data_IF_204208258092
#
_entry.id   IF_204208258092
#
_cell.length_a   1.000
_cell.length_b   1.000
_cell.length_c   1.000
_cell.angle_alpha   90.00
_cell.angle_beta   90.00
_cell.angle_gamma   90.00
#
_symmetry.space_group_name_H-M   'P 1'
#
loop_
_entity.id
_entity.type
_entity.pdbx_description
1 polymer ?
#
# COMPACT_ATOMS: atom_id res chain seq x y z
N UNK A 1 6.62 -27.52 12.78
CA UNK A 1 6.25 -26.86 11.31
C UNK A 1 7.53 -26.64 10.50
N UNK A 2 6.95 -27.20 9.40
CA UNK A 2 7.59 -26.78 8.03
C UNK A 2 7.81 -25.57 7.55
N UNK A 3 8.70 -25.10 7.11
CA UNK A 3 8.65 -23.37 6.49
C UNK A 3 8.42 -23.85 5.05
N UNK A 4 7.77 -22.81 4.64
CA UNK A 4 7.04 -22.74 3.22
C UNK A 4 7.82 -21.15 3.04
N UNK A 5 7.80 -20.36 3.64
CA UNK A 5 8.07 -19.26 3.19
C UNK A 5 9.36 -18.23 4.53
N UNK A 6 9.95 -17.06 3.76
CA UNK A 6 10.41 -16.69 4.77
C UNK A 6 10.27 -14.83 4.98
N UNK A 7 10.22 -14.57 6.35
CA UNK A 7 9.92 -13.22 6.68
C UNK A 7 11.31 -12.84 6.85
N UNK A 8 11.55 -11.77 6.17
CA UNK A 8 12.80 -10.78 5.87
C UNK A 8 12.54 -9.30 6.62
N UNK A 9 13.25 -9.25 7.59
CA UNK A 9 13.21 -7.34 7.91
C UNK A 9 14.63 -6.64 7.14
N UNK A 10 14.26 -5.97 6.59
CA UNK A 10 15.63 -5.12 6.11
C UNK A 10 15.18 -4.03 6.69
N UNK A 11 16.62 -2.98 7.54
CA UNK A 11 16.35 -1.60 7.18
C UNK A 11 17.15 -0.67 6.10
N UNK A 12 16.34 0.60 5.66
CA UNK A 12 16.68 1.05 4.50
C UNK A 12 16.69 2.49 5.12
N UNK A 13 18.08 3.20 4.43
CA UNK A 13 18.26 4.42 4.94
C UNK A 13 17.22 5.64 4.09
N UNK A 14 16.94 6.97 4.61
CA UNK A 14 16.07 7.89 3.96
C UNK A 14 16.75 8.65 3.76
N UNK A 15 17.53 8.81 2.21
CA UNK A 15 18.85 9.29 1.88
C UNK A 15 18.64 9.31 -0.06
N UNK A 16 19.50 10.08 -0.38
CA UNK A 16 19.82 10.60 -2.42
C UNK A 16 20.44 9.45 -2.61
N UNK A 17 21.43 9.17 -1.79
CA UNK A 17 22.43 7.87 -2.09
C UNK A 17 22.68 6.33 -0.89
N UNK A 18 22.93 5.72 -1.22
CA UNK A 18 23.38 4.37 -0.31
C UNK A 18 22.14 4.14 0.12
N UNK A 19 20.72 4.37 -0.28
CA UNK A 19 19.43 4.07 0.21
C UNK A 19 19.41 2.12 -0.22
N UNK A 20 20.10 1.38 0.05
CA UNK A 20 19.80 0.29 -0.21
C UNK A 20 19.47 -0.40 0.72
N UNK A 21 18.54 -1.14 0.67
CA UNK A 21 17.73 -2.02 2.77
C UNK A 21 18.48 -3.38 2.69
N UNK A 22 19.29 -3.25 3.79
CA UNK A 22 20.17 -3.95 4.59
C UNK A 22 19.30 -4.85 4.68
N UNK A 23 19.17 -6.48 4.69
CA UNK A 23 18.54 -7.49 5.86
C UNK A 23 19.10 -7.52 7.07
N UNK A 24 18.27 -7.61 7.76
CA UNK A 24 18.57 -7.32 9.18
C UNK A 24 17.98 -8.61 9.99
N UNK A 25 16.99 -9.24 9.67
CA UNK A 25 16.63 -10.33 10.38
C UNK A 25 15.84 -11.29 9.05
N UNK A 26 16.01 -12.83 9.18
CA UNK A 26 15.27 -14.01 8.50
C UNK A 26 14.69 -15.00 9.34
N UNK A 27 13.74 -14.80 9.39
CA UNK A 27 12.79 -16.11 10.09
C UNK A 27 12.14 -16.43 8.94
N UNK A 28 11.97 -17.80 9.27
CA UNK A 28 11.21 -19.29 8.39
C UNK A 28 9.64 -19.12 8.67
N UNK A 29 8.72 -18.42 7.94
CA UNK A 29 7.42 -18.75 8.66
C UNK A 29 6.66 -20.01 7.92
N UNK A 30 5.38 -20.55 8.64
CA UNK A 30 4.96 -21.26 8.37
C UNK A 30 3.06 -21.01 8.44
N UNK A 31 3.39 -19.38 7.76
CA UNK A 31 1.73 -19.03 7.97
C UNK A 31 1.04 -18.86 9.38
N UNK A 32 1.43 -19.45 10.37
CA UNK A 32 0.89 -19.95 11.48
C UNK A 32 1.27 -18.37 12.24
N UNK A 33 1.92 -17.46 11.98
CA UNK A 33 1.92 -16.62 12.69
C UNK A 33 0.91 -15.81 13.05
N UNK A 34 0.78 -15.08 13.93
CA UNK A 34 -0.72 -13.83 14.33
C UNK A 34 -0.46 -12.77 13.77
N UNK A 35 -0.91 -11.57 13.73
CA UNK A 35 -0.56 -10.42 13.33
C UNK A 35 -0.22 -9.56 14.46
N UNK A 36 -0.95 -9.85 16.12
CA UNK A 36 -0.21 -9.46 17.47
C UNK A 36 0.87 -10.33 17.90
N UNK A 37 1.28 -11.40 17.59
CA UNK A 37 2.67 -12.23 17.94
C UNK A 37 3.80 -11.47 16.82
N UNK A 38 3.09 -10.87 15.30
CA UNK A 38 4.02 -10.33 14.81
C UNK A 38 4.46 -8.67 15.34
N UNK A 39 2.98 -8.39 15.72
CA UNK A 39 3.05 -6.47 16.53
C UNK A 39 4.03 -6.69 17.36
N UNK A 40 4.12 -7.56 18.06
CA UNK A 40 5.18 -7.67 19.67
C UNK A 40 6.54 -7.88 19.24
N UNK A 41 6.54 -8.60 18.21
CA UNK A 41 8.17 -9.26 17.50
C UNK A 41 8.83 -7.74 16.90
N UNK A 42 8.04 -7.35 15.75
CA UNK A 42 8.21 -5.90 15.31
C UNK A 42 8.63 -4.49 16.26
N UNK A 43 7.60 -4.98 17.29
CA UNK A 43 8.05 -3.63 18.43
C UNK A 43 9.40 -4.20 19.05
N UNK A 44 9.66 -5.28 19.54
CA UNK A 44 11.50 -5.59 20.54
C UNK A 44 12.33 -5.37 19.51
N UNK A 45 11.92 -5.58 18.14
CA UNK A 45 13.04 -5.14 16.87
C UNK A 45 13.35 -3.49 16.94
N UNK A 46 12.04 -2.77 17.00
CA UNK A 46 12.24 -1.18 17.05
C UNK A 46 12.56 -0.56 18.83
N UNK A 47 12.38 -1.38 19.37
CA UNK A 47 13.05 -0.83 20.91
C UNK A 47 14.55 -1.34 20.31
N UNK A 48 14.95 -2.55 20.64
CA UNK A 48 16.44 -2.49 20.11
C UNK A 48 16.96 -1.75 19.36
N UNK A 49 16.61 -1.20 18.49
CA UNK A 49 16.77 -0.18 17.30
C UNK A 49 17.49 1.18 18.09
N UNK A 50 16.49 1.54 18.88
CA UNK A 50 16.44 2.62 19.46
C UNK A 50 17.59 2.63 20.62
N UNK A 51 17.66 1.57 21.54
CA UNK A 51 18.58 1.47 22.85
C UNK A 51 19.45 0.96 22.35
N UNK A 52 19.98 0.45 21.10
CA UNK A 52 21.69 0.07 20.83
C UNK A 52 22.58 1.37 20.63
N UNK A 53 23.70 1.07 21.11
CA UNK A 53 24.47 2.17 20.33
C UNK A 53 25.08 2.52 18.66
N UNK A 54 24.63 1.13 18.07
CA UNK A 54 24.62 0.87 16.50
C UNK A 54 23.65 0.82 16.21
N UNK A 55 22.18 1.38 16.77
CA UNK A 55 21.18 1.22 16.24
C UNK A 55 20.63 2.89 15.92
N UNK A 56 19.97 3.32 16.48
CA UNK A 56 19.22 5.17 16.45
C UNK A 56 20.26 6.23 16.62
N UNK A 57 21.29 6.01 17.50
CA UNK A 57 22.16 6.69 17.72
C UNK A 57 23.59 6.88 16.79
N UNK A 58 23.61 5.98 15.82
CA UNK A 58 24.69 5.46 14.79
C UNK A 58 23.95 5.66 13.26
N UNK A 59 22.65 5.34 12.91
CA UNK A 59 21.92 5.15 11.82
C UNK A 59 20.90 6.26 11.89
N UNK A 60 20.03 7.03 13.31
CA UNK A 60 18.95 7.34 12.99
C UNK A 60 17.45 6.88 13.53
N UNK A 61 16.66 7.41 13.76
CA UNK A 61 15.23 6.74 13.91
C UNK A 61 14.50 5.81 12.81
N UNK A 62 13.97 5.13 13.26
CA UNK A 62 12.67 4.37 12.40
C UNK A 62 11.55 5.16 12.44
N UNK A 63 11.55 5.98 11.01
CA UNK A 63 10.32 6.50 11.07
C UNK A 63 9.14 6.16 10.56
N UNK A 64 9.17 5.16 9.54
CA UNK A 64 8.74 4.20 8.51
C UNK A 64 8.63 2.54 8.58
N UNK A 65 7.60 2.11 8.88
CA UNK A 65 7.39 0.57 8.68
C UNK A 65 6.69 0.54 7.42
N UNK A 66 7.40 -0.73 6.21
CA UNK A 66 7.09 -0.73 5.22
C UNK A 66 6.61 -2.71 5.49
N UNK A 67 5.61 -3.02 4.49
CA UNK A 67 5.23 -4.49 4.39
C UNK A 67 4.37 -4.69 2.97
N UNK A 68 4.64 -5.67 2.74
CA UNK A 68 3.57 -6.49 1.71
C UNK A 68 2.45 -6.67 2.29
N UNK A 69 0.99 -6.49 1.20
CA UNK A 69 -0.11 -6.71 1.13
C UNK A 69 -0.52 -8.05 2.06
N UNK A 70 0.47 -8.77 2.54
CA UNK A 70 -0.33 -9.63 3.33
C UNK A 70 -0.80 -9.59 4.63
N UNK A 71 -2.17 -10.11 5.05
CA UNK A 71 -2.96 -9.72 6.10
C UNK A 71 -2.30 -9.77 7.38
N UNK A 72 -1.41 -10.76 7.79
CA UNK A 72 -0.75 -10.70 8.87
C UNK A 72 -0.23 -9.86 9.30
N UNK A 73 0.47 -9.36 8.69
CA UNK A 73 1.62 -8.25 8.60
C UNK A 73 0.97 -6.80 8.25
N UNK A 74 -0.30 -6.55 7.87
CA UNK A 74 -1.23 -5.56 7.71
C UNK A 74 -2.18 -5.36 9.47
N UNK A 75 -2.32 -6.05 9.79
CA UNK A 75 -2.49 -6.46 11.30
C UNK A 75 -1.25 -5.76 11.94
N UNK A 76 -0.37 -6.37 11.85
CA UNK A 76 0.22 -6.15 12.72
C UNK A 76 1.30 -4.67 12.68
N UNK A 77 0.56 -3.97 11.29
CA UNK A 77 1.51 -2.74 11.05
C UNK A 77 0.18 -1.30 11.29
N UNK A 78 -0.71 -2.13 11.66
CA UNK A 78 -2.20 -1.39 12.03
C UNK A 78 -1.75 -0.76 13.70
N UNK A 79 -1.59 -2.26 14.42
CA UNK A 79 -1.64 -2.11 15.80
C UNK A 79 -0.59 -1.59 16.23
N UNK A 80 1.14 -1.83 15.38
CA UNK A 80 1.83 -0.73 16.21
C UNK A 80 1.82 0.83 15.62
N UNK A 81 1.19 1.44 14.17
CA UNK A 81 1.39 2.34 13.94
C UNK A 81 0.26 3.45 14.35
N UNK A 82 -0.95 2.90 14.80
CA UNK A 82 -2.08 3.70 14.74
C UNK A 82 -2.37 3.60 16.60
N UNK A 83 -1.28 3.20 17.05
CA UNK A 83 -1.49 3.20 18.88
C UNK A 83 -1.44 4.38 19.68
N UNK A 84 -1.34 5.36 18.95
CA UNK A 84 -0.89 6.83 19.67
C UNK A 84 -1.54 7.81 18.53
N UNK A 85 -2.63 8.60 19.73
CA UNK A 85 -3.16 9.97 19.04
C UNK A 85 -1.79 10.87 19.07
N UNK A 86 -1.34 11.80 17.80
CA UNK A 86 -0.18 12.55 18.18
C UNK A 86 -0.69 13.78 18.82
N UNK A 87 0.60 14.28 19.51
CA UNK A 87 0.36 15.16 20.76
C UNK A 87 0.29 16.28 20.45
N UNK A 88 -1.03 17.10 21.14
CA UNK A 88 -0.64 18.73 20.66
C UNK A 88 0.73 19.06 20.70
N UNK A 89 1.48 19.11 21.68
CA UNK A 89 2.65 19.68 21.57
C UNK A 89 3.55 19.43 20.36
N UNK A 90 3.51 18.30 19.88
CA UNK A 90 4.44 17.86 18.96
C UNK A 90 3.98 18.97 17.63
N UNK A 91 5.46 19.60 17.18
CA UNK A 91 6.18 20.39 15.85
C UNK A 91 4.93 20.08 14.70
N UNK A 92 4.22 18.39 14.43
CA UNK A 92 3.70 18.03 13.14
C UNK A 92 2.13 18.51 13.45
N UNK A 93 1.95 18.73 15.19
CA UNK A 93 0.34 18.34 15.60
C UNK A 93 -0.55 20.10 14.94
N UNK A 94 -0.06 21.20 14.55
CA UNK A 94 -0.42 22.57 14.23
C UNK A 94 -0.36 22.45 12.12
N UNK A 95 0.62 21.35 11.95
CA UNK A 95 0.41 21.49 10.61
C UNK A 95 -0.51 20.19 9.59
N UNK A 96 -0.75 19.39 10.83
CA UNK A 96 -1.93 18.24 10.82
C UNK A 96 -2.98 18.69 10.66
N UNK A 97 -3.36 19.21 12.04
CA UNK A 97 -4.99 19.42 12.40
C UNK A 97 -5.71 20.11 11.66
N UNK A 98 -5.40 20.80 11.00
CA UNK A 98 -6.48 21.30 10.02
C UNK A 98 -6.82 20.82 8.77
N UNK A 99 -6.34 19.31 8.54
CA UNK A 99 -6.60 18.61 7.39
C UNK A 99 -7.54 17.28 7.68
N UNK A 100 -9.09 18.64 7.48
CA UNK A 100 -10.18 17.40 7.95
C UNK A 100 -10.47 16.20 7.26
N UNK A 101 -10.52 15.24 8.33
CA UNK A 101 -10.67 13.57 7.54
C UNK A 101 -9.10 13.05 7.89
N UNK A 102 -8.25 13.87 7.87
CA UNK A 102 -6.46 13.09 7.94
C UNK A 102 -6.42 12.40 9.83
N UNK A 103 -6.28 11.39 9.45
CA UNK A 103 -6.04 10.30 10.83
C UNK A 103 -4.42 10.88 11.71
N UNK A 104 -4.96 11.32 12.53
CA UNK A 104 -3.54 11.94 13.44
C UNK A 104 -3.14 10.79 14.18
N UNK A 105 -3.71 9.24 14.47
CA UNK A 105 -2.88 8.50 15.08
C UNK A 105 -0.96 8.13 14.34
N UNK A 106 -0.43 7.88 15.34
CA UNK A 106 0.92 7.31 14.48
C UNK A 106 1.12 5.98 15.58
N UNK A 107 2.35 5.46 15.31
CA UNK A 107 3.04 4.65 16.37
C UNK A 107 3.68 5.27 17.59
N UNK A 108 4.58 4.63 18.79
CA UNK A 108 5.20 4.78 19.24
C UNK A 108 6.21 5.50 18.83
N UNK A 109 7.15 7.10 19.14
CA UNK A 109 8.15 7.28 18.15
C UNK A 109 7.48 8.41 17.45
N UNK A 110 5.99 8.24 16.91
CA UNK A 110 5.65 8.70 15.48
C UNK A 110 6.35 8.34 14.55
N UNK A 111 6.57 6.88 14.67
CA UNK A 111 6.22 5.51 13.55
C UNK A 111 5.32 4.97 12.71
N UNK A 112 5.81 5.78 11.24
CA UNK A 112 4.27 5.67 10.33
C UNK A 112 4.00 4.45 9.82
N UNK A 113 2.71 4.19 9.32
CA UNK A 113 2.85 3.02 8.42
C UNK A 113 2.97 3.25 6.74
N UNK A 114 3.86 2.46 5.92
CA UNK A 114 3.18 2.73 4.58
C UNK A 114 3.26 1.49 3.82
N UNK A 115 2.33 1.15 3.02
CA UNK A 115 2.68 0.06 2.08
C UNK A 115 3.18 0.23 0.72
N UNK A 116 3.80 -0.45 -0.13
CA UNK A 116 4.04 -0.56 -1.34
C UNK A 116 3.28 -0.08 -2.48
N UNK A 117 2.86 1.28 -2.77
CA UNK A 117 2.30 1.18 -3.53
C UNK A 117 1.53 0.48 -4.42
N UNK A 118 2.85 -0.08 -5.33
CA UNK A 118 2.76 -1.51 -6.38
C UNK A 118 1.49 -2.21 -5.81
N UNK A 119 1.02 -2.47 -4.28
CA UNK A 119 0.35 -3.38 -3.88
C UNK A 119 -0.92 -2.90 -4.13
N UNK A 120 -0.94 -1.45 -3.58
CA UNK A 120 -2.28 -1.08 -3.67
C UNK A 120 -2.63 -0.69 -5.19
N UNK A 121 -1.74 -0.73 -6.01
CA UNK A 121 -2.74 -1.06 -7.65
C UNK A 121 -3.12 -2.25 -7.84
N UNK A 122 -2.81 -3.41 -7.37
CA UNK A 122 -2.57 -4.30 -8.04
C UNK A 122 -4.11 -5.46 -7.25
N UNK A 123 -4.11 -4.64 -5.72
CA UNK A 123 -4.81 -5.42 -4.57
C UNK A 123 -6.04 -6.38 -5.62
N UNK A 124 -6.41 -7.40 -4.65
CA UNK A 124 -8.08 -7.42 -4.82
C UNK A 124 -8.94 -7.15 -4.23
N UNK A 125 -10.34 -6.69 -4.28
CA UNK A 125 -11.16 -6.34 -3.10
C UNK A 125 -11.94 -7.92 -3.20
N UNK A 126 -11.94 -7.75 -1.36
CA UNK A 126 -12.60 -9.13 -0.88
C UNK A 126 -13.99 -9.08 -1.96
N UNK A 127 -14.57 -9.64 -1.76
CA UNK A 127 -16.26 -10.26 -2.06
C UNK A 127 -16.76 -9.93 -0.99
N UNK A 128 -17.06 -8.67 -0.78
CA UNK A 128 -17.83 -7.73 0.21
C UNK A 128 -18.16 -6.43 -0.54
N UNK A 129 -19.96 -6.80 0.04
CA UNK A 129 -20.91 -5.37 -0.58
C UNK A 129 -20.68 -4.61 -0.58
N UNK A 130 -21.28 -3.58 -1.32
CA UNK A 130 -21.12 -2.26 -1.71
C UNK A 130 -21.16 -1.09 -0.12
N UNK A 131 -20.59 -0.65 -0.07
CA UNK A 131 -20.90 0.78 0.93
C UNK A 131 -19.60 1.27 0.38
N UNK A 132 -19.78 2.58 0.86
CA UNK A 132 -19.49 4.19 0.13
C UNK A 132 -17.89 4.68 0.56
N UNK A 133 -16.84 4.83 -0.81
CA UNK A 133 -15.46 5.63 -0.64
C UNK A 133 -14.40 4.67 -0.30
N UNK A 134 -14.42 3.64 -0.76
CA UNK A 134 -13.29 2.92 -0.38
C UNK A 134 -11.74 4.14 -0.11
N UNK A 135 -11.49 3.98 0.70
CA UNK A 135 -10.14 5.21 1.04
C UNK A 135 -8.92 4.16 0.64
N UNK A 136 -8.54 4.83 -0.48
CA UNK A 136 -8.36 5.79 -1.69
C UNK A 136 -7.81 5.04 -2.69
N UNK A 137 -8.18 3.93 -3.25
CA UNK A 137 -8.35 2.95 -4.85
C UNK A 137 -7.27 1.87 -4.59
N UNK A 138 -7.54 1.00 -3.25
CA UNK A 138 -6.78 -0.19 -3.72
C UNK A 138 -7.41 -1.36 -4.75
N UNK A 139 -6.67 -1.32 -5.71
CA UNK A 139 -7.42 -2.65 -6.52
C UNK A 139 -7.92 -2.19 -8.13
N UNK A 140 -7.55 -0.90 -8.05
CA UNK A 140 -8.17 0.15 -9.46
C UNK A 140 -7.88 -1.11 -10.55
N UNK A 141 -7.02 -0.94 -10.82
CA UNK A 141 -6.25 -1.81 -12.13
C UNK A 141 -7.24 -3.44 -12.17
N UNK A 142 -7.35 -3.99 -11.27
CA UNK A 142 -8.14 -5.38 -11.11
C UNK A 142 -9.53 -4.49 -11.15
N UNK A 143 -10.22 -3.74 -10.41
CA UNK A 143 -11.48 -3.76 -10.93
C UNK A 143 -12.32 -3.30 -12.19
N UNK A 144 -10.75 -2.29 -12.83
CA UNK A 144 -10.88 -1.79 -13.94
C UNK A 144 -11.11 -2.50 -15.55
N UNK A 145 -10.19 -3.97 -15.32
CA UNK A 145 -10.16 -5.17 -15.66
C UNK A 145 -11.08 -6.04 -15.66
N UNK A 146 -12.23 -5.94 -14.68
CA UNK A 146 -13.54 -6.93 -14.25
C UNK A 146 -14.33 -6.61 -14.80
N UNK A 147 -15.58 -7.31 -15.21
CA UNK A 147 -16.31 -7.12 -15.45
C UNK A 147 -17.17 -6.63 -15.30
N UNK A 148 -17.71 -6.57 -14.01
CA UNK A 148 -18.41 -5.89 -12.97
C UNK A 148 -18.02 -4.24 -12.74
N UNK A 149 -16.72 -3.86 -12.91
CA UNK A 149 -16.28 -2.44 -12.70
C UNK A 149 -16.13 -1.82 -11.42
N UNK A 150 -16.20 -0.43 -11.07
CA UNK A 150 -16.06 0.11 -10.45
C UNK A 150 -17.13 1.10 -10.34
N UNK A 151 -18.24 1.39 -9.63
CA UNK A 151 -19.08 2.73 -9.00
C UNK A 151 -18.50 4.03 -8.67
N UNK A 152 -18.23 5.04 -9.53
CA UNK A 152 -18.09 6.16 -8.97
C UNK A 152 -18.85 6.60 -9.11
N UNK A 153 -19.88 7.31 -8.37
CA UNK A 153 -20.94 7.92 -7.98
C UNK A 153 -21.84 7.77 -8.54
N UNK A 154 -22.55 7.96 -9.82
CA UNK A 154 -23.67 7.14 -10.43
C UNK A 154 -23.42 6.03 -11.96
N UNK A 155 -22.23 6.11 -11.76
CA UNK A 155 -21.82 5.92 -13.12
C UNK A 155 -20.84 4.31 -12.92
N UNK A 156 -20.89 3.20 -13.81
CA UNK A 156 -20.32 2.40 -13.58
C UNK A 156 -18.98 2.19 -14.83
N UNK A 157 -17.89 2.50 -14.04
CA UNK A 157 -17.03 2.25 -15.09
C UNK A 157 -16.41 1.28 -14.94
N UNK A 158 -16.19 0.39 -16.24
CA UNK A 158 -15.50 -1.22 -16.24
C UNK A 158 -14.77 -1.10 -17.43
N UNK A 159 -13.84 -2.23 -18.04
CA UNK A 159 -13.46 -2.90 -18.92
C UNK A 159 -13.78 -2.39 -20.38
N UNK A 160 -15.17 -2.33 -20.43
CA UNK A 160 -15.71 -1.87 -22.03
C UNK A 160 -15.04 -0.01 -22.01
N UNK A 161 -15.42 0.59 -20.67
CA UNK A 161 -15.03 1.93 -21.06
C UNK A 161 -13.80 2.35 -21.15
N UNK A 162 -12.93 1.50 -20.62
CA UNK A 162 -11.27 1.40 -20.18
C UNK A 162 -10.88 0.90 -21.77
N UNK A 163 -11.15 -0.02 -22.75
CA UNK A 163 -11.36 -0.20 -24.02
C UNK A 163 -11.29 0.71 -24.84
N UNK A 164 -12.15 1.51 -25.03
CA UNK A 164 -13.09 2.81 -25.63
C UNK A 164 -11.75 3.75 -25.46
N UNK A 165 -11.28 4.36 -24.43
CA UNK A 165 -10.27 5.17 -24.40
C UNK A 165 -9.01 4.50 -24.79
N UNK A 166 -8.55 3.54 -24.48
CA UNK A 166 -6.94 2.93 -24.89
C UNK A 166 -6.94 2.41 -26.24
N UNK A 167 -7.95 2.38 -27.24
CA UNK A 167 -8.03 2.77 -28.44
C UNK A 167 -8.15 4.12 -29.02
N UNK A 168 -7.82 5.06 -28.33
CA UNK A 168 -7.73 6.28 -28.69
C UNK A 168 -6.65 7.16 -28.93
N UNK A 169 -5.48 6.09 -27.90
CA UNK A 169 -4.37 6.65 -27.57
C UNK A 169 -3.16 6.65 -28.98
N UNK A 170 -2.58 7.33 -29.13
CA UNK A 170 -1.39 7.35 -30.60
C UNK A 170 -0.15 5.91 -29.98
N UNK A 171 -0.24 4.90 -30.59
CA UNK A 171 0.85 4.07 -30.79
C UNK A 171 0.36 2.58 -29.89
N UNK A 172 -0.84 2.86 -29.08
CA UNK A 172 -1.63 1.49 -28.94
C UNK A 172 -2.22 1.00 -29.79
N UNK A 173 -1.91 -0.74 -29.94
CA UNK A 173 -2.82 -1.39 -31.16
C UNK A 173 -3.81 -3.17 -30.57
N UNK A 174 -4.63 -3.10 -30.71
CA UNK A 174 -6.01 -3.68 -30.40
C UNK A 174 -5.42 -4.64 -29.46
N UNK A 175 -4.10 -5.68 -29.88
CA UNK A 175 -3.41 -6.69 -29.47
C UNK A 175 -2.72 -6.61 -27.92
N UNK A 176 -2.75 -4.89 -27.61
CA UNK A 176 -1.93 -4.31 -26.81
C UNK A 176 -2.94 -4.05 -25.69
N UNK A 177 -4.40 -3.52 -26.59
CA UNK A 177 -5.17 -3.32 -25.20
C UNK A 177 -5.89 -4.51 -24.73
N UNK A 178 -6.06 -5.39 -25.38
CA UNK A 178 -6.37 -6.97 -25.42
C UNK A 178 -5.48 -7.26 -23.77
N UNK A 179 -4.17 -7.20 -24.08
CA UNK A 179 -3.20 -7.21 -23.27
C UNK A 179 -2.91 -6.50 -21.66
N UNK A 180 -3.43 -5.25 -21.90
CA UNK A 180 -3.76 -4.15 -20.56
C UNK A 180 -4.79 -4.47 -20.20
N UNK A 181 -6.39 -4.76 -20.92
CA UNK A 181 -7.65 -5.39 -19.97
C UNK A 181 -7.19 -6.88 -19.41
N UNK A 182 -6.98 -7.72 -20.11
CA UNK A 182 -6.80 -8.76 -19.25
C UNK A 182 -6.15 -8.92 -17.85
N UNK A 183 -7.49 -9.66 -16.91
CA UNK A 183 -7.53 -10.02 -15.73
C UNK A 183 -6.45 -11.15 -15.27
N UNK A 184 -6.07 -11.63 -16.14
CA UNK A 184 -5.12 -13.11 -15.79
C UNK A 184 -3.89 -12.66 -15.17
N UNK A 185 -3.46 -11.59 -15.75
CA UNK A 185 -1.94 -11.13 -15.67
C UNK A 185 -2.13 -9.87 -14.55
N UNK A 186 -2.06 -10.62 -13.05
CA UNK A 186 -2.41 -9.66 -11.96
C UNK A 186 -1.35 -9.13 -11.76
N UNK A 187 0.28 -9.63 -11.99
CA UNK A 187 1.43 -9.27 -11.61
C UNK A 187 2.30 -8.62 -11.79
N UNK A 188 1.74 -8.00 -13.35
CA UNK A 188 2.41 -7.02 -14.05
C UNK A 188 2.27 -5.48 -13.67
N UNK A 189 3.62 -5.32 -12.97
CA UNK A 189 3.27 -3.36 -12.14
C UNK A 189 3.44 -3.23 -13.36
N UNK A 190 4.41 -2.62 -14.79
CA UNK A 190 4.47 -1.84 -15.84
C UNK A 190 3.07 -1.95 -16.21
N UNK A 191 2.03 -2.89 -16.68
CA UNK A 191 0.27 -2.81 -17.35
C UNK A 191 -0.27 -1.73 -16.58
N UNK A 192 -0.57 -2.25 -14.88
CA UNK A 192 -0.75 -1.59 -14.16
C UNK A 192 -0.64 -0.55 -13.83
N UNK A 193 0.07 0.13 -14.61
CA UNK A 193 0.46 1.84 -13.90
C UNK A 193 0.50 2.76 -15.48
N UNK A 194 0.02 1.34 -16.55
CA UNK A 194 -0.28 2.08 -17.55
C UNK A 194 -1.95 2.40 -17.62
N UNK A 195 -2.73 1.15 -17.36
CA UNK A 195 -3.74 1.48 -16.81
C UNK A 195 -4.51 1.97 -15.57
N UNK A 196 -3.70 2.71 -14.40
CA UNK A 196 -3.90 3.77 -14.15
C UNK A 196 -4.08 5.16 -14.21
N UNK A 197 -3.10 5.37 -15.36
CA UNK A 197 -3.58 6.82 -16.03
C UNK A 197 -3.97 6.86 -16.92
N UNK A 198 -4.90 5.76 -18.08
CA UNK A 198 -6.10 6.00 -18.21
C UNK A 198 -7.17 5.81 -17.73
N UNK A 199 -7.21 5.43 -16.70
CA UNK A 199 -8.71 4.81 -16.21
C UNK A 199 -8.72 6.36 -15.14
N UNK A 200 -7.82 6.97 -14.52
CA UNK A 200 -8.00 8.07 -13.91
C UNK A 200 -8.21 9.21 -14.88
N UNK A 201 -8.38 9.09 -16.63
CA UNK A 201 -8.79 10.07 -17.29
C UNK A 201 -10.15 10.01 -17.26
N UNK A 202 -10.39 8.56 -17.46
CA UNK A 202 -12.10 7.77 -17.68
C UNK A 202 -12.90 8.71 -16.11
N UNK A 203 -12.03 8.18 -15.51
CA UNK A 203 -12.98 8.82 -14.23
C UNK A 203 -13.21 10.12 -14.01
N UNK A 204 -12.26 10.82 -14.24
CA UNK A 204 -12.24 12.35 -14.13
C UNK A 204 -13.15 12.68 -15.65
N UNK A 205 -13.65 12.53 -16.32
CA UNK A 205 -14.74 12.28 -17.64
C UNK A 205 -15.87 12.19 -16.91
N UNK A 206 -16.00 11.07 -16.46
CA UNK A 206 -17.53 10.58 -15.45
C UNK A 206 -17.34 11.20 -14.49
N UNK A 207 -16.35 12.30 -13.53
CA UNK A 207 -17.10 12.91 -12.69
C UNK A 207 -17.15 14.85 -12.85
N UNK A 208 -17.11 14.98 -14.33
CA UNK A 208 -17.76 16.25 -15.07
C UNK A 208 -19.01 16.29 -15.24
N UNK A 209 -19.72 14.75 -15.47
CA UNK A 209 -21.19 14.30 -15.89
C UNK A 209 -21.84 14.24 -14.72
#
# INVERSE_FOLDING_TARGET
>A
HYTSEATVVAIAPFRSSGYSAVPFALSGSCKAERGESMASWIMKLIRTWNDHPDGAAAHGQIWSIATDGESTMRMSRFILCMSRALATTSLLYPLLQNLTGLNLFTGENKVMMTCDPKHVFKRKPPTIKKTLVSELFPGFATLLRAREGILVNTSIINKNHLRLHLVQLPHINSSTVESLIDPADKQNVPKAVTVRVVGLLTVWGALED
#
